data_IF_770646734153
#
_entry.id   IF_770646734153
#
_cell.length_a   1.000
_cell.length_b   1.000
_cell.length_c   1.000
_cell.angle_alpha   90.00
_cell.angle_beta   90.00
_cell.angle_gamma   90.00
#
_symmetry.space_group_name_H-M   'P 1'
#
loop_
_entity.id
_entity.type
_entity.pdbx_description
1 polymer ?
#
# COMPACT_ATOMS: atom_id res chain seq x y z
N UNK A 1 8.63 -11.15 -12.39
CA UNK A 1 8.38 -9.90 -12.04
C UNK A 1 8.68 -9.49 -10.79
N UNK A 2 7.48 -10.17 -9.49
CA UNK A 2 8.02 -9.64 -8.31
C UNK A 2 9.09 -10.01 -7.88
N UNK A 3 9.17 -11.24 -7.58
CA UNK A 3 10.40 -11.78 -7.40
C UNK A 3 11.81 -10.85 -7.97
N UNK A 4 12.11 -10.46 -9.28
CA UNK A 4 13.06 -9.92 -9.69
C UNK A 4 13.25 -8.57 -8.67
N UNK A 5 12.43 -7.50 -9.06
CA UNK A 5 12.25 -6.52 -8.01
C UNK A 5 12.40 -6.56 -6.85
N UNK A 6 12.17 -8.20 -5.74
CA UNK A 6 12.90 -7.79 -5.07
C UNK A 6 14.38 -8.11 -5.13
N UNK A 7 14.60 -9.57 -5.69
CA UNK A 7 15.93 -9.83 -5.81
C UNK A 7 17.05 -8.52 -6.28
N UNK A 8 16.85 -7.26 -7.41
CA UNK A 8 16.99 -6.35 -7.11
C UNK A 8 16.97 -5.00 -6.43
N UNK A 9 16.06 -5.09 -5.34
CA UNK A 9 16.36 -4.63 -4.08
C UNK A 9 17.37 -5.17 -3.30
N UNK A 10 17.49 -6.05 -3.05
CA UNK A 10 18.46 -7.05 -2.17
C UNK A 10 19.75 -6.65 -2.69
N UNK A 11 20.04 -6.66 -3.96
CA UNK A 11 21.30 -6.47 -4.62
C UNK A 11 21.85 -4.72 -4.58
N UNK A 12 20.65 -3.91 -4.09
CA UNK A 12 20.86 -2.56 -4.42
C UNK A 12 21.98 -2.07 -2.81
N UNK A 13 23.01 -2.08 -3.15
CA UNK A 13 23.55 -1.69 -1.40
C UNK A 13 23.65 -0.79 -1.08
N UNK A 14 21.98 0.29 -1.15
CA UNK A 14 21.93 1.73 -0.83
C UNK A 14 20.97 1.62 0.40
N UNK A 15 19.96 0.47 0.54
CA UNK A 15 19.17 0.73 1.32
C UNK A 15 19.40 -0.08 2.43
N UNK A 16 19.56 -0.07 3.77
CA UNK A 16 19.41 -0.91 5.13
C UNK A 16 18.45 -2.59 5.31
N UNK A 17 18.52 -3.41 5.07
CA UNK A 17 17.64 -4.21 4.80
C UNK A 17 16.99 -4.54 5.97
N UNK A 18 17.43 -4.22 7.09
CA UNK A 18 16.59 -3.43 8.10
C UNK A 18 15.28 -2.64 7.89
N UNK A 19 15.52 -1.43 7.69
CA UNK A 19 14.63 -0.32 7.24
C UNK A 19 13.47 -1.14 6.15
N UNK A 20 13.84 -1.90 5.15
CA UNK A 20 12.83 -1.87 3.74
C UNK A 20 12.07 -3.39 4.74
N UNK A 21 12.72 -4.20 5.61
CA UNK A 21 11.77 -5.33 6.43
C UNK A 21 11.00 -4.72 7.36
N UNK A 22 11.42 -3.48 8.20
CA UNK A 22 10.41 -2.93 9.17
C UNK A 22 9.02 -2.20 8.37
N UNK A 23 9.27 -1.94 7.15
CA UNK A 23 8.86 -1.31 6.24
C UNK A 23 7.51 -1.73 6.02
N UNK A 24 8.12 -2.99 5.05
CA UNK A 24 7.08 -4.22 4.78
C UNK A 24 5.79 -4.52 6.26
N UNK A 25 7.11 -4.90 6.93
CA UNK A 25 5.89 -4.97 8.58
C UNK A 25 4.95 -3.95 9.34
N UNK A 26 5.41 -3.16 9.24
CA UNK A 26 4.59 -1.81 9.15
C UNK A 26 3.70 -1.76 8.56
N UNK A 27 4.08 -1.56 7.34
CA UNK A 27 3.00 -1.55 6.72
C UNK A 27 1.71 -2.74 6.66
N UNK A 28 2.09 -4.08 6.74
CA UNK A 28 1.15 -4.60 7.16
C UNK A 28 0.38 -5.21 8.17
N UNK A 29 0.92 -4.61 9.58
CA UNK A 29 0.47 -4.26 10.58
C UNK A 29 -0.46 -3.62 10.94
N UNK A 30 -0.27 -2.34 10.67
CA UNK A 30 -0.72 -1.09 10.31
C UNK A 30 -2.26 -1.95 8.84
N UNK A 31 -2.30 -2.54 8.00
CA UNK A 31 -3.19 -2.91 7.62
C UNK A 31 -4.10 -4.29 8.01
N UNK A 32 -3.57 -5.16 8.86
CA UNK A 32 -4.07 -6.22 9.76
C UNK A 32 -4.39 -5.40 11.19
N UNK A 33 -4.40 -4.49 11.49
CA UNK A 33 -5.18 -4.39 12.89
C UNK A 33 -5.99 -3.40 12.00
N UNK A 34 -6.82 -2.61 10.93
CA UNK A 34 -7.48 -2.35 10.22
C UNK A 34 -8.58 -3.04 10.05
N UNK A 35 -8.10 -4.48 9.09
CA UNK A 35 -8.62 -5.55 8.94
C UNK A 35 -9.14 -6.60 10.77
N UNK A 36 -8.86 -6.58 11.84
CA UNK A 36 -8.53 -6.82 12.68
C UNK A 36 -10.00 -6.32 13.31
N UNK A 37 -10.07 -5.30 13.32
CA UNK A 37 -11.32 -3.95 14.20
C UNK A 37 -12.50 -4.16 12.89
N UNK A 38 -12.28 -4.40 11.55
CA UNK A 38 -13.02 -4.00 10.53
C UNK A 38 -13.97 -5.43 10.61
N UNK A 39 -13.44 -6.66 11.51
CA UNK A 39 -13.61 -7.81 11.27
C UNK A 39 -13.40 -8.84 10.15
N UNK A 40 -13.07 -8.16 9.21
CA UNK A 40 -12.57 -9.04 8.08
C UNK A 40 -13.48 -8.62 6.90
N UNK A 41 -14.30 -7.49 7.00
CA UNK A 41 -15.47 -7.19 6.08
C UNK A 41 -14.81 -6.07 5.59
N UNK A 42 -13.73 -5.05 6.00
CA UNK A 42 -13.25 -4.30 5.25
C UNK A 42 -12.08 -4.59 3.85
N UNK A 43 -11.55 -5.69 3.80
CA UNK A 43 -9.99 -5.81 3.22
C UNK A 43 -9.41 -7.21 3.81
N UNK A 44 -9.10 -7.47 2.41
CA UNK A 44 -8.55 -9.35 2.72
C UNK A 44 -7.30 -9.50 3.18
N UNK A 45 -7.65 -10.87 3.66
CA UNK A 45 -6.24 -11.26 4.07
C UNK A 45 -4.72 -11.12 3.12
N UNK A 46 -5.20 -11.42 1.90
CA UNK A 46 -4.15 -10.92 0.36
C UNK A 46 -3.65 -9.74 0.36
N UNK A 47 -4.28 -8.72 0.98
CA UNK A 47 -4.03 -7.00 0.55
C UNK A 47 -3.14 -7.12 1.66
N UNK A 48 -3.41 -7.85 2.67
CA UNK A 48 -2.06 -7.09 3.70
C UNK A 48 -0.75 -8.41 3.79
N UNK A 49 -0.49 -9.42 3.09
CA UNK A 49 0.52 -9.81 2.61
C UNK A 49 0.98 -8.93 1.82
N UNK A 50 0.25 -8.18 0.44
CA UNK A 50 0.56 -7.31 -0.18
C UNK A 50 1.38 -6.23 -0.15
N UNK A 51 0.70 -5.69 1.66
CA UNK A 51 1.13 -4.80 1.65
C UNK A 51 2.69 -4.71 2.71
N UNK A 52 3.04 -5.80 3.04
CA UNK A 52 4.31 -7.10 3.11
C UNK A 52 5.33 -6.44 2.36
N UNK A 53 4.71 -7.38 0.71
CA UNK A 53 5.78 -6.88 -0.13
C UNK A 53 6.10 -5.39 -0.89
N UNK A 54 4.82 -5.01 -0.87
CA UNK A 54 4.74 -3.52 -1.30
C UNK A 54 5.97 -2.76 -0.64
N UNK A 55 6.28 -2.87 1.21
CA UNK A 55 6.34 -1.83 1.49
C UNK A 55 7.60 -2.49 1.79
N UNK A 56 8.18 -3.37 1.94
CA UNK A 56 9.78 -3.58 1.16
C UNK A 56 10.48 -3.49 -0.24
N UNK A 57 9.32 -3.21 -1.14
CA UNK A 57 10.02 -2.70 -2.20
C UNK A 57 10.55 -1.34 -2.63
N UNK A 58 8.87 -0.82 -1.64
CA UNK A 58 9.17 0.54 -1.46
C UNK A 58 10.10 1.43 -0.56
N UNK A 59 9.85 0.53 0.71
CA UNK A 59 11.01 0.92 1.98
C UNK A 59 10.29 2.23 2.79
N UNK A 60 10.64 2.27 3.64
CA UNK A 60 10.35 2.93 4.78
C UNK A 60 9.93 4.33 4.68
N UNK A 61 10.78 4.85 3.64
CA UNK A 61 10.34 6.60 3.49
C UNK A 61 9.40 6.78 2.72
N UNK A 62 8.91 5.68 1.71
CA UNK A 62 7.89 6.08 0.76
C UNK A 62 6.36 5.24 1.06
N UNK A 63 6.56 4.04 2.18
CA UNK A 63 5.47 3.33 3.06
C UNK A 63 4.45 4.56 3.35
N UNK A 64 4.36 5.30 3.39
CA UNK A 64 3.12 6.15 4.13
C UNK A 64 2.34 6.76 3.02
N UNK A 65 3.30 7.41 1.96
CA UNK A 65 2.98 8.63 0.74
C UNK A 65 2.34 7.03 -0.17
N UNK A 66 2.52 5.94 -0.09
CA UNK A 66 2.08 4.53 -0.62
C UNK A 66 0.99 4.26 0.09
N UNK A 67 0.76 4.24 1.38
CA UNK A 67 -0.64 3.51 2.29
C UNK A 67 -1.62 4.46 1.94
N UNK A 68 -1.46 5.98 1.79
CA UNK A 68 -2.15 7.50 2.05
C UNK A 68 -2.57 7.42 0.42
N UNK A 69 -2.11 7.36 -0.60
CA UNK A 69 -2.75 7.03 -2.18
C UNK A 69 -3.32 6.15 -2.31
N UNK A 70 -3.17 4.70 -1.73
CA UNK A 70 -3.66 3.34 -1.86
C UNK A 70 -5.26 3.99 -1.26
N UNK A 71 -5.37 4.59 0.11
CA UNK A 71 -6.32 4.85 0.79
C UNK A 71 -7.42 6.15 0.26
N UNK A 72 -6.35 6.70 -0.60
CA UNK A 72 -7.08 7.97 -1.95
C UNK A 72 -7.85 7.25 -2.66
N UNK A 73 -7.02 6.80 -3.38
CA UNK A 73 -7.61 6.13 -4.54
C UNK A 73 -8.84 5.38 -4.41
N UNK A 74 -8.55 4.04 -3.43
CA UNK A 74 -9.58 3.67 -2.96
C UNK A 74 -11.23 4.16 -2.55
N UNK A 75 -10.55 4.85 -1.93
CA UNK A 75 -11.98 5.41 -0.82
C UNK A 75 -12.64 6.40 -1.87
N UNK A 76 -12.09 7.40 -3.08
CA UNK A 76 -12.67 7.76 -4.32
C UNK A 76 -13.62 7.37 -4.73
N UNK A 77 -12.68 5.62 -5.59
CA UNK A 77 -13.60 5.07 -6.12
C UNK A 77 -14.57 3.74 -5.48
N UNK A 78 -14.79 3.85 -4.45
CA UNK A 78 -15.37 3.41 -3.33
C UNK A 78 -16.93 4.08 -3.09
N UNK A 79 -16.45 5.87 -2.50
CA UNK A 79 -17.41 6.58 -2.70
C UNK A 79 -17.99 6.69 -4.15
N UNK A 80 -17.55 6.92 -5.55
CA UNK A 80 -18.20 6.51 -6.77
C UNK A 80 -19.01 5.16 -6.94
N UNK A 81 -18.41 4.24 -6.87
CA UNK A 81 -19.60 3.38 -6.63
C UNK A 81 -20.48 3.64 -5.72
N UNK A 82 -20.22 4.03 -4.49
CA UNK A 82 -21.77 3.98 -3.69
C UNK A 82 -22.74 5.40 -4.40
N UNK A 83 -22.06 6.55 -5.07
CA UNK A 83 -22.92 7.14 -5.85
C UNK A 83 -23.74 6.78 -6.96
N UNK A 84 -23.02 5.87 -7.22
CA UNK A 84 -23.68 4.94 -8.72
C UNK A 84 -24.20 3.97 -8.26
N UNK A 85 -24.97 3.76 -6.85
CA UNK A 85 -25.60 2.61 -6.23
C UNK A 85 -25.29 1.50 -6.68
N UNK A 86 -23.75 1.02 -7.28
CA UNK A 86 -23.56 -0.46 -7.49
C UNK A 86 -22.61 -0.82 -6.33
N UNK A 87 -22.74 -0.13 -5.58
CA UNK A 87 -22.09 -1.07 -3.90
C UNK A 87 -22.68 -0.28 -2.86
N UNK A 88 -22.86 -1.20 -1.86
CA UNK A 88 -23.11 -0.54 -0.46
C UNK A 88 -22.32 -0.45 0.13
N UNK A 89 -22.52 0.61 1.66
CA UNK A 89 -21.43 0.66 2.89
C UNK A 89 -20.95 -0.37 3.09
N UNK A 90 -21.61 -1.82 2.94
CA UNK A 90 -21.69 -2.63 3.65
C UNK A 90 -20.44 -3.91 2.45
N UNK A 91 -20.92 -3.51 1.37
CA UNK A 91 -19.80 -4.54 0.77
C UNK A 91 -18.71 -4.84 0.64
N UNK A 92 -17.67 -5.97 0.44
CA UNK A 92 -16.44 -5.99 0.52
C UNK A 92 -15.80 -5.28 -0.73
N UNK A 93 -15.15 -4.37 -0.46
CA UNK A 93 -14.46 -3.72 -1.66
C UNK A 93 -13.15 -4.63 -1.36
N UNK A 94 -12.30 -5.20 -2.85
CA UNK A 94 -11.10 -5.48 -2.79
C UNK A 94 -10.46 -4.47 -2.71
N UNK A 95 -9.54 -4.29 -1.52
CA UNK A 95 -8.44 -3.26 -1.34
C UNK A 95 -7.15 -3.21 -2.35
N UNK A 96 -6.83 -4.56 -3.06
CA UNK A 96 -5.67 -5.30 -3.63
C UNK A 96 -5.93 -3.83 -4.76
N UNK A 97 -6.08 -4.04 -5.82
CA UNK A 97 -6.67 -3.28 -6.78
C UNK A 97 -5.92 -1.96 -6.69
N UNK A 98 -6.34 -1.30 -5.66
CA UNK A 98 -6.07 -0.06 -5.03
C UNK A 98 -4.41 0.70 -4.56
N UNK A 99 -3.81 -1.09 -3.89
CA UNK A 99 -2.84 -1.18 -3.48
C UNK A 99 -1.82 -0.94 -4.16
N UNK A 100 -1.94 -1.64 -5.10
CA UNK A 100 -0.92 -1.47 -6.39
C UNK A 100 -0.72 -0.37 -7.34
N UNK A 101 -2.08 0.19 -7.28
CA UNK A 101 -2.52 1.37 -8.16
C UNK A 101 -1.55 2.62 -7.31
N UNK A 102 -1.80 2.80 -6.37
CA UNK A 102 -1.26 3.25 -4.67
C UNK A 102 0.46 3.21 -5.17
N UNK A 103 0.84 2.01 -5.09
CA UNK A 103 2.19 1.71 -5.07
C UNK A 103 2.73 2.24 -6.72
N UNK A 104 2.04 2.12 -7.74
CA UNK A 104 2.90 2.79 -9.27
C UNK A 104 2.79 4.19 -9.06
N UNK A 105 1.46 5.45 -8.34
CA UNK A 105 1.80 6.48 -7.93
C UNK A 105 2.85 6.67 -7.09
N UNK A 106 3.00 6.39 -6.23
CA UNK A 106 4.44 6.19 -5.65
C UNK A 106 5.77 6.07 -6.13
N UNK A 107 5.83 4.90 -7.27
CA UNK A 107 6.72 5.09 -7.80
C UNK A 107 6.97 6.31 -8.46
N UNK A 108 6.20 6.72 -9.15
CA UNK A 108 6.05 7.79 -10.33
C UNK A 108 6.29 9.66 -9.16
N UNK A 109 5.52 9.53 -8.25
CA UNK A 109 5.33 10.88 -8.02
C UNK A 109 5.94 10.86 -6.62
N UNK A 110 6.22 9.78 -6.06
CA UNK A 110 7.18 9.63 -4.52
C UNK A 110 8.24 10.18 -4.04
N UNK A 111 9.03 10.46 -5.50
CA UNK A 111 10.22 11.25 -5.26
C UNK A 111 10.16 12.61 -5.23
N UNK A 112 8.84 12.80 -6.18
CA UNK A 112 8.36 14.40 -6.23
C UNK A 112 8.06 15.05 -4.96
N UNK A 113 6.76 14.30 -4.23
CA UNK A 113 6.66 13.99 -2.90
C UNK A 113 7.26 14.44 -1.71
N UNK A 114 8.35 13.61 -1.61
CA UNK A 114 9.11 13.51 -1.09
C UNK A 114 10.05 14.90 -0.39
N UNK A 115 10.71 15.37 -2.05
CA UNK A 115 11.13 16.38 -2.38
C UNK A 115 10.40 18.15 -1.93
N UNK A 116 9.45 17.85 -1.95
CA UNK A 116 8.13 19.00 -1.87
C UNK A 116 7.72 18.83 -0.55
N UNK A 117 7.88 18.09 0.43
CA UNK A 117 8.43 17.76 1.75
C UNK A 117 9.27 18.00 2.25
N UNK A 118 10.48 18.23 1.38
CA UNK A 118 11.62 18.74 2.47
C UNK A 118 12.57 17.41 2.94
N UNK A 119 12.86 16.70 2.03
CA UNK A 119 12.95 15.25 2.67
C UNK A 119 13.81 14.67 1.61
#
# INVERSE_FOLDING_TARGET
MVFYLLFFSLLSTTHSLYSDLLAGFASASFLLLINLFTKGRGMGLGDVKFAVMGGIIIGLKFSPIWLFLSFLTGGVAGIILILLGRAALKDRVAFGPFLITGLLLTFVLGSKLLSFLGF
#
